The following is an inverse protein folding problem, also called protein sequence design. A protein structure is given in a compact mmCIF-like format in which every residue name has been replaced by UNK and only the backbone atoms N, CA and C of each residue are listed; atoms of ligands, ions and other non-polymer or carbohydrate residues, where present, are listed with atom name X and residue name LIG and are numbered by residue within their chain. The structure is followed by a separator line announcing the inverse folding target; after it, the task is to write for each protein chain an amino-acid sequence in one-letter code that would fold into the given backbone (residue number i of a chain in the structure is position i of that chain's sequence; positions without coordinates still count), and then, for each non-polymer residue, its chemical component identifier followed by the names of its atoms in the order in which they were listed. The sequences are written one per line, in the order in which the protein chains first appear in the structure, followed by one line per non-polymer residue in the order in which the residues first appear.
data_IF_117430520060
#
_entry.id   IF_117430520060
#
_cell.length_a   1.000
_cell.length_b   1.000
_cell.length_c   1.000
_cell.angle_alpha   90.00
_cell.angle_beta   90.00
_cell.angle_gamma   90.00
#
_symmetry.space_group_name_H-M   'P 1'
#
loop_
_entity.id
_entity.type
_entity.pdbx_description
1 polymer ?
#
# COMPACT_ATOMS: atom_id res chain seq x y z
N UNK A 1 -2.62 -0.76 -23.02
CA UNK A 1 -1.93 -1.79 -21.54
C UNK A 1 -1.21 -1.22 -22.13
N UNK A 2 -1.11 -0.81 -20.56
CA UNK A 2 0.60 -0.08 -19.60
C UNK A 2 1.49 -1.10 -19.64
N UNK A 3 2.06 -1.01 -20.19
CA UNK A 3 3.34 -1.95 -19.44
C UNK A 3 3.87 -1.04 -18.48
N UNK A 4 3.37 -1.17 -16.83
CA UNK A 4 4.37 -0.11 -15.96
C UNK A 4 5.35 -1.02 -15.33
N UNK A 5 6.46 -0.56 -15.27
CA UNK A 5 7.66 -1.23 -15.45
C UNK A 5 7.80 -1.55 -13.53
N UNK A 6 7.43 -2.89 -13.25
CA UNK A 6 7.45 -3.75 -12.18
C UNK A 6 8.50 -3.44 -10.83
N UNK A 7 9.35 -2.11 -10.94
CA UNK A 7 10.40 -1.91 -10.43
C UNK A 7 10.41 -1.06 -9.66
N UNK A 8 9.53 -0.25 -9.70
CA UNK A 8 8.86 1.51 -9.24
C UNK A 8 9.72 0.83 -7.97
N UNK A 9 10.28 1.41 -6.73
CA UNK A 9 10.12 1.68 -5.29
C UNK A 9 8.85 2.15 -4.48
N UNK A 10 8.29 2.64 -5.46
CA UNK A 10 6.88 3.48 -4.99
C UNK A 10 6.23 2.69 -4.78
N UNK A 11 6.23 0.83 -4.99
CA UNK A 11 4.99 -0.56 -4.71
C UNK A 11 4.91 -0.31 -3.49
N UNK A 12 5.90 -0.66 -2.38
CA UNK A 12 6.23 -1.25 -1.29
C UNK A 12 5.94 0.25 -0.26
N UNK A 13 5.94 0.77 -0.71
CA UNK A 13 5.63 2.44 0.77
C UNK A 13 4.18 2.25 0.51
N UNK A 14 3.21 2.58 -0.44
CA UNK A 14 2.07 2.15 -0.91
C UNK A 14 1.40 1.22 0.15
N UNK A 15 1.85 0.02 0.01
CA UNK A 15 1.40 -1.16 0.68
C UNK A 15 1.61 -1.06 2.30
N UNK A 16 2.63 -0.53 2.94
CA UNK A 16 3.02 -0.51 4.33
C UNK A 16 2.20 0.80 4.98
N UNK A 17 1.92 1.64 4.07
CA UNK A 17 0.97 3.17 4.71
C UNK A 17 -0.71 2.61 4.46
N UNK A 18 -0.81 1.78 3.61
CA UNK A 18 -2.21 1.34 3.33
C UNK A 18 -2.44 -0.08 4.94
N UNK A 19 -0.94 -0.71 4.94
CA UNK A 19 -1.52 -1.83 6.26
C UNK A 19 -1.22 -1.37 7.46
N UNK A 20 -0.34 -0.10 7.18
CA UNK A 20 -0.57 0.76 9.15
C UNK A 20 -2.19 1.40 9.45
N UNK A 21 -2.41 2.11 7.82
CA UNK A 21 -4.22 2.95 7.76
C UNK A 21 -5.25 1.78 8.56
N UNK A 22 -4.93 0.28 8.27
CA UNK A 22 -5.63 -0.95 8.24
C UNK A 22 -5.38 -1.33 10.03
N UNK A 23 -4.43 -0.46 10.50
CA UNK A 23 -3.85 -1.21 12.08
C UNK A 23 -3.77 -2.71 11.95
N UNK A 24 -2.93 -3.13 10.84
CA UNK A 24 -2.24 -4.57 11.25
C UNK A 24 -0.62 -4.52 11.58
N UNK A 25 -0.46 -5.51 12.00
CA UNK A 25 1.02 -4.97 12.89
C UNK A 25 1.81 -5.78 11.73
N UNK A 26 3.47 -5.51 12.02
CA UNK A 26 4.49 -5.79 11.28
C UNK A 26 4.58 -6.96 10.73
N UNK A 27 4.16 -7.92 11.12
CA UNK A 27 3.87 -9.67 10.74
C UNK A 27 2.93 -9.38 10.01
N UNK A 28 2.04 -9.12 10.23
CA UNK A 28 0.62 -9.28 9.31
C UNK A 28 0.91 -8.62 7.73
N UNK A 29 1.62 -7.53 8.11
CA UNK A 29 1.97 -6.69 7.23
C UNK A 29 3.05 -7.72 5.78
N UNK A 30 3.95 -8.37 6.62
CA UNK A 30 5.04 -8.93 6.09
C UNK A 30 4.52 -10.46 5.78
N UNK A 31 3.63 -10.99 6.16
CA UNK A 31 2.94 -12.24 5.61
C UNK A 31 2.04 -11.60 4.41
N UNK A 32 1.57 -10.62 4.10
CA UNK A 32 0.49 -10.14 3.06
C UNK A 32 2.08 -9.88 1.67
N UNK A 33 3.00 -9.19 2.06
CA UNK A 33 3.33 -8.78 1.47
C UNK A 33 4.47 -9.81 0.96
N UNK A 34 5.04 -10.81 1.95
CA UNK A 34 5.35 -12.39 0.57
C UNK A 34 4.41 -13.20 0.20
N UNK A 35 3.15 -13.40 0.41
CA UNK A 35 2.48 -14.03 -0.69
C UNK A 35 2.20 -12.65 -1.77
N UNK A 36 2.26 -11.63 -1.89
CA UNK A 36 2.40 -10.68 -2.99
C UNK A 36 3.46 -11.25 -4.09
N UNK A 37 5.07 -11.34 -3.39
CA UNK A 37 5.75 -11.56 -3.70
C UNK A 37 5.59 -13.16 -4.53
N UNK A 38 5.23 -13.76 -3.87
CA UNK A 38 5.20 -15.53 -4.42
C UNK A 38 4.51 -15.20 -6.12
N UNK A 39 2.94 -14.95 -5.46
CA UNK A 39 2.03 -14.45 -6.53
C UNK A 39 2.88 -13.89 -7.92
N UNK A 40 3.49 -12.67 -7.77
CA UNK A 40 4.39 -11.97 -8.59
C UNK A 40 5.71 -12.24 -9.19
N UNK A 41 6.04 -13.84 -8.57
CA UNK A 41 7.27 -14.40 -8.95
C UNK A 41 8.40 -13.74 -8.99
N UNK A 42 8.29 -13.24 -7.82
CA UNK A 42 9.46 -11.80 -6.95
C UNK A 42 9.94 -12.99 -5.79
N UNK A 43 11.26 -12.50 -5.53
CA UNK A 43 11.70 -12.64 -3.96
C UNK A 43 11.39 -11.72 -2.88
N UNK A 44 11.15 -12.21 -1.97
CA UNK A 44 10.23 -11.19 -1.11
C UNK A 44 12.00 -10.99 -0.32
N UNK A 45 11.98 -9.06 0.08
CA UNK A 45 13.31 -8.81 0.87
C UNK A 45 13.02 -9.67 2.33
N UNK A 46 13.97 -9.47 2.96
CA UNK A 46 14.07 -9.75 4.30
C UNK A 46 12.66 -8.89 5.16
N UNK A 47 12.56 -9.88 6.08
CA UNK A 47 11.81 -10.03 7.48
C UNK A 47 12.73 -8.50 8.05
N UNK A 48 13.78 -8.80 8.23
CA UNK A 48 14.61 -7.68 9.15
C UNK A 48 14.19 -6.08 7.93
N UNK A 49 14.55 -6.36 7.03
CA UNK A 49 14.37 -4.77 6.52
C UNK A 49 13.17 -4.42 6.00
N UNK A 50 12.33 -5.13 5.74
CA UNK A 50 10.76 -5.02 5.74
C UNK A 50 10.12 -4.32 7.17
N UNK A 51 10.96 -4.68 7.99
CA UNK A 51 10.58 -4.29 9.49
C UNK A 51 11.04 -2.70 9.71
N UNK A 52 12.14 -2.37 8.64
CA UNK A 52 12.77 -1.38 9.17
C UNK A 52 12.24 -0.30 7.85
N UNK A 53 11.51 -0.45 7.22
CA UNK A 53 10.64 0.70 6.37
C UNK A 53 9.51 0.72 7.14
N UNK A 54 8.69 -0.59 7.79
CA UNK A 54 7.41 -0.38 7.90
C UNK A 54 7.58 0.68 9.39
N UNK A 55 8.76 0.62 10.18
CA UNK A 55 9.00 1.33 11.30
C UNK A 55 8.84 2.69 10.69
N UNK A 56 9.99 3.25 10.04
CA UNK A 56 9.96 4.28 9.14
C UNK A 56 9.01 5.04 8.69
N UNK A 57 8.16 4.47 7.63
CA UNK A 57 6.91 4.71 7.39
C UNK A 57 5.45 4.65 8.50
N UNK A 58 5.50 4.15 9.31
CA UNK A 58 5.01 4.52 10.78
C UNK A 58 5.45 5.60 10.74
N UNK A 59 6.37 6.54 11.90
CA UNK A 59 6.74 7.31 11.88
C UNK A 59 6.61 8.28 10.90
N UNK A 60 6.68 8.39 9.73
CA UNK A 60 6.55 9.26 8.73
C UNK A 60 4.90 9.64 8.47
N UNK A 61 3.89 8.47 8.77
CA UNK A 61 2.51 8.73 9.11
C UNK A 61 1.70 9.45 10.24
N UNK A 62 2.51 9.08 11.16
CA UNK A 62 2.63 10.18 12.62
C UNK A 62 2.75 11.38 12.49
N UNK A 63 3.97 12.05 11.60
CA UNK A 63 4.73 13.46 10.87
C UNK A 63 3.56 13.73 10.58
N UNK A 64 3.23 13.44 9.28
CA UNK A 64 2.39 13.85 8.13
C UNK A 64 1.21 14.53 8.91
N UNK A 65 0.30 13.35 9.88
CA UNK A 65 -0.96 13.22 10.01
C UNK A 65 -0.61 14.92 11.31
N UNK A 66 0.48 15.16 12.09
CA UNK A 66 1.01 16.17 12.56
C UNK A 66 0.69 17.46 11.78
N UNK A 67 1.26 17.56 10.66
CA UNK A 67 1.53 18.53 10.18
C UNK A 67 0.40 19.45 8.89
N UNK A 68 -0.48 18.13 8.92
CA UNK A 68 -1.80 18.40 8.08
C UNK A 68 -1.75 18.25 6.91
N UNK A 69 -0.57 17.27 6.25
CA UNK A 69 -0.62 17.12 4.89
C UNK A 69 -1.28 15.67 4.68
N UNK A 70 -2.50 15.58 3.88
CA UNK A 70 -2.44 14.52 3.56
C UNK A 70 -1.16 13.69 3.06
N UNK A 71 -0.89 11.91 2.75
CA UNK A 71 0.13 11.46 2.46
C UNK A 71 -0.27 11.36 0.34
N UNK A 72 0.64 11.83 0.00
CA UNK A 72 -0.29 11.98 -1.51
C UNK A 72 -0.10 10.43 -1.84
N UNK A 73 -1.39 10.55 -2.35
CA UNK A 73 -1.70 8.82 -3.00
C UNK A 73 -0.51 8.31 -3.41
N UNK A 74 0.06 7.31 -3.35
CA UNK A 74 1.52 6.09 -3.91
C UNK A 74 0.62 5.44 -4.76
N UNK A 75 1.06 5.00 -5.65
CA UNK A 75 0.20 3.40 -6.51
C UNK A 75 -0.33 2.40 -5.67
N UNK A 76 -1.67 2.61 -6.19
CA UNK A 76 -2.30 1.77 -5.28
C UNK A 76 -2.89 0.32 -5.42
N UNK A 77 -2.51 0.04 -7.02
CA UNK A 77 -2.23 -1.46 -8.00
C UNK A 77 -1.79 -1.99 -6.66
N UNK A 78 -0.90 -1.61 -6.16
CA UNK A 78 -0.35 -2.91 -5.86
C UNK A 78 -1.06 -3.29 -3.97
N UNK A 79 -1.98 -2.42 -3.68
CA UNK A 79 -2.88 -2.81 -2.27
C UNK A 79 -4.07 -3.42 -2.92
N UNK A 80 -4.65 -3.14 -3.72
CA UNK A 80 -5.44 -3.57 -4.26
C UNK A 80 -5.10 -5.40 -5.05
N UNK A 81 -3.70 -5.06 -5.66
CA UNK A 81 -3.25 -7.20 -5.75
C UNK A 81 -3.44 -7.32 -4.64
N UNK A 82 -2.85 -6.66 -3.32
CA UNK A 82 -2.58 -7.72 -2.00
C UNK A 82 -3.91 -8.34 -1.24
N UNK A 83 -5.11 -7.76 -1.86
CA UNK A 83 -5.84 -7.18 -1.03
C UNK A 83 -6.21 -8.81 -1.51
N UNK A 84 -6.62 -9.02 -2.88
CA UNK A 84 -7.26 -9.80 -3.22
C UNK A 84 -6.41 -11.12 -3.33
N UNK A 85 -5.12 -11.07 -3.12
CA UNK A 85 -4.61 -12.00 -2.55
C UNK A 85 -4.14 -12.77 -1.60
N UNK A 86 -5.00 -11.94 -0.48
CA UNK A 86 -5.40 -12.10 0.83
C UNK A 86 -6.80 -12.67 1.29
N UNK A 87 -7.52 -12.54 -0.16
CA UNK A 87 -8.69 -13.28 -0.36
C UNK A 87 -9.92 -12.34 0.06
N UNK A 88 -9.53 -10.94 -0.32
CA UNK A 88 -10.48 -10.13 0.06
C UNK A 88 -11.34 -10.02 -1.47
N UNK A 89 -12.36 -9.27 -1.61
CA UNK A 89 -13.00 -8.91 -2.96
C UNK A 89 -12.30 -7.33 -3.61
N UNK A 90 -12.36 -7.17 -4.49
CA UNK A 90 -11.80 -6.04 -5.54
C UNK A 90 -12.81 -4.77 -4.93
N UNK A 91 -14.45 -4.89 -5.23
CA UNK A 91 -15.34 -3.78 -4.50
C UNK A 91 -14.81 -3.12 -3.00
N UNK A 92 -14.65 -4.33 -1.84
CA UNK A 92 -14.19 -4.00 -0.55
C UNK A 92 -12.83 -3.73 -0.39
N UNK A 93 -11.84 -3.89 -1.69
CA UNK A 93 -10.34 -3.37 -1.42
C UNK A 93 -10.84 -1.46 -2.10
N UNK A 94 -11.24 -1.57 -3.07
CA UNK A 94 -11.39 -0.25 -3.12
C UNK A 94 -12.20 0.69 -2.54
N UNK A 95 -13.01 0.51 -1.72
CA UNK A 95 -13.90 1.06 -0.87
C UNK A 95 -12.82 1.42 0.65
N UNK A 96 -11.99 0.54 0.86
CA UNK A 96 -10.85 0.68 2.02
C UNK A 96 -9.55 1.36 1.95
N UNK A 97 -9.17 1.47 0.53
CA UNK A 97 -8.64 2.36 -0.25
C UNK A 97 -9.22 3.90 -0.21
N UNK A 98 -10.26 3.60 -0.60
CA UNK A 98 -10.71 5.17 -0.64
C UNK A 98 -10.52 5.98 0.05
N UNK A 99 -11.22 4.98 1.54
CA UNK A 99 -11.12 5.56 3.01
C UNK A 99 -9.71 5.73 3.61
N UNK A 100 -8.58 5.13 3.29
CA UNK A 100 -7.33 5.34 4.29
C UNK A 100 -6.88 6.69 2.75
N UNK A 101 -6.91 6.52 1.95
CA UNK A 101 -6.67 7.81 0.82
C UNK A 101 -7.42 9.19 0.72
N UNK A 102 -8.69 9.13 2.06
CA UNK A 102 -9.88 10.26 2.01
C UNK A 102 -9.45 11.76 1.52
N UNK A 103 -8.23 12.07 2.21
CA UNK A 103 -7.20 13.15 2.55
C UNK A 103 -6.98 13.60 0.41
N UNK A 104 -6.59 12.93 -0.24
CA UNK A 104 -6.33 13.27 -1.64
C UNK A 104 -7.67 13.20 -2.76
N UNK A 105 -7.78 14.34 -3.08
CA UNK A 105 -8.86 14.22 -4.12
C UNK A 105 -8.76 13.70 -5.04
N UNK A 106 -9.05 12.20 -5.12
CA UNK A 106 -9.23 11.33 -6.58
C UNK A 106 -10.28 12.45 -7.26
N UNK A 107 -9.64 13.19 -8.48
CA UNK A 107 -10.38 13.67 -9.80
C UNK A 107 -11.00 12.52 -10.33
N UNK A 108 -12.20 12.33 -9.90
CA UNK A 108 -13.28 11.37 -10.82
C UNK A 108 -13.10 12.18 -12.22
N UNK A 109 -12.75 13.45 -12.51
CA UNK A 109 -13.40 13.82 -13.88
C UNK A 109 -12.18 13.79 -14.93
N UNK A 110 -11.95 13.17 -15.75
CA UNK A 110 -10.94 13.26 -17.06
C UNK A 110 -11.98 12.64 -17.71
N UNK A 111 -13.13 12.84 -18.30
CA UNK A 111 -13.87 12.29 -18.90
C UNK A 111 -15.39 13.26 -19.57
N UNK A 112 -15.00 14.27 -20.11
CA UNK A 112 -15.94 14.38 -21.19
C UNK A 112 -15.00 15.69 -21.78
#
# INVERSE_FOLDING_TARGET
MTDIPPNSPIDLRALILYDIHQWKTTEKSYENYEKLCEVLGKEAISYEEYESFFNKYVEESYNSTKDGRGLSIPDIRRCILSNITNGKSAEKSIEDLCDAFKDNKIDKEDHV
#
